data_IF_644685025099
#
_entry.id   IF_644685025099
#
_cell.length_a   1.000
_cell.length_b   1.000
_cell.length_c   1.000
_cell.angle_alpha   90.00
_cell.angle_beta   90.00
_cell.angle_gamma   90.00
#
_symmetry.space_group_name_H-M   'P 1'
#
loop_
_entity.id
_entity.type
_entity.pdbx_description
1 polymer ?
#
# COMPACT_ATOMS: atom_id res chain seq x y z
N UNK A 1 22.48 -1.09 15.16
CA UNK A 1 21.90 -2.28 15.23
C UNK A 1 21.99 -2.86 14.31
N UNK A 2 21.70 -4.52 14.15
CA UNK A 2 21.59 -5.19 13.18
C UNK A 2 20.12 -5.59 12.65
N UNK A 3 19.53 -5.55 11.81
CA UNK A 3 18.11 -5.69 11.73
C UNK A 3 18.31 -6.69 10.47
N UNK A 4 17.10 -7.67 10.73
CA UNK A 4 16.67 -8.81 10.21
C UNK A 4 15.39 -8.64 9.50
N UNK A 5 15.05 -8.48 7.97
CA UNK A 5 13.57 -8.57 7.47
C UNK A 5 12.78 -9.63 7.09
N UNK A 6 11.84 -9.80 7.19
CA UNK A 6 11.06 -11.15 6.19
C UNK A 6 9.77 -10.30 5.70
N UNK A 7 9.54 -10.72 4.01
CA UNK A 7 8.38 -10.24 3.31
C UNK A 7 7.93 -11.25 2.16
N UNK A 8 6.79 -11.25 1.84
CA UNK A 8 6.51 -11.59 0.81
C UNK A 8 6.65 -10.61 -0.14
N UNK A 9 7.56 -10.81 -1.31
CA UNK A 9 7.58 -9.85 -2.80
C UNK A 9 8.42 -8.72 -2.10
N UNK A 10 7.99 -7.85 -2.98
CA UNK A 10 8.86 -6.70 -2.83
C UNK A 10 8.27 -5.45 -1.09
N UNK A 11 7.13 -5.37 -1.90
CA UNK A 11 6.65 -4.35 -0.61
C UNK A 11 7.58 -3.02 -1.19
N UNK A 12 7.17 -1.43 0.46
CA UNK A 12 7.38 -1.35 1.04
C UNK A 12 8.98 -1.57 1.62
N UNK A 13 9.05 -3.12 2.29
CA UNK A 13 10.26 -3.59 2.72
C UNK A 13 11.46 -3.23 2.39
N UNK A 14 11.55 -3.37 0.58
CA UNK A 14 13.13 -3.25 -0.07
C UNK A 14 13.12 -1.83 -0.07
N UNK A 15 12.11 -0.64 0.26
CA UNK A 15 12.39 0.71 0.07
C UNK A 15 13.31 0.87 1.73
N UNK A 16 12.78 0.58 3.04
CA UNK A 16 12.96 0.34 4.38
C UNK A 16 14.27 -0.11 3.90
N UNK A 17 14.31 -1.65 3.63
CA UNK A 17 16.10 -1.73 3.27
C UNK A 17 16.72 -1.22 2.43
N UNK A 18 16.87 -0.37 1.75
CA UNK A 18 17.35 0.60 1.34
C UNK A 18 17.99 1.40 2.54
N UNK A 19 16.82 2.24 2.73
CA UNK A 19 17.31 3.52 3.92
C UNK A 19 18.13 2.85 4.80
N UNK A 20 17.51 1.26 5.45
CA UNK A 20 18.28 0.52 6.37
C UNK A 20 19.70 0.10 6.35
N UNK A 21 20.07 -0.11 5.06
CA UNK A 21 21.40 -0.12 4.52
C UNK A 21 22.16 0.82 4.29
N UNK A 22 21.67 1.95 4.28
CA UNK A 22 22.42 3.24 4.07
C UNK A 22 23.03 4.07 5.38
N UNK A 23 22.07 3.20 6.07
CA UNK A 23 22.71 3.88 7.84
C UNK A 23 23.25 3.01 8.32
N UNK A 24 23.67 1.47 7.85
CA UNK A 24 24.45 0.84 8.58
C UNK A 24 23.77 -0.42 9.21
N UNK A 25 22.62 -0.40 9.25
CA UNK A 25 21.64 -1.27 10.05
C UNK A 25 21.02 -2.61 9.46
N UNK A 26 21.00 -2.46 7.97
CA UNK A 26 20.67 -3.93 7.82
C UNK A 26 21.55 -5.02 7.92
N UNK A 27 21.00 -5.98 8.44
CA UNK A 27 21.70 -7.35 8.09
C UNK A 27 21.58 -8.65 7.38
N UNK A 28 20.06 -8.21 6.86
CA UNK A 28 19.41 -9.50 6.24
C UNK A 28 17.96 -9.36 5.72
N UNK A 29 17.78 -9.20 4.63
CA UNK A 29 16.09 -9.37 4.04
C UNK A 29 16.28 -10.73 3.28
N UNK A 30 14.80 -11.45 4.08
CA UNK A 30 14.12 -12.79 3.92
C UNK A 30 13.26 -11.98 2.52
N UNK A 31 12.92 -12.66 1.06
CA UNK A 31 11.94 -12.69 0.01
C UNK A 31 11.41 -14.59 -0.20
N UNK A 32 10.19 -13.91 -0.92
CA UNK A 32 9.46 -14.79 -1.43
C UNK A 32 9.30 -15.00 -2.90
N UNK A 33 10.52 -13.94 -3.40
CA UNK A 33 10.89 -13.59 -4.95
C UNK A 33 11.99 -14.34 -5.23
N UNK A 34 11.97 -14.49 -6.47
CA UNK A 34 13.02 -15.02 -7.12
C UNK A 34 14.41 -13.87 -7.58
N UNK A 35 15.27 -14.28 -6.98
CA UNK A 35 16.60 -13.33 -6.94
C UNK A 35 16.47 -12.20 -8.45
N UNK A 36 15.88 -12.76 -9.92
CA UNK A 36 16.41 -12.44 -11.00
C UNK A 36 15.24 -11.13 -10.94
N UNK A 37 14.11 -11.24 -10.03
CA UNK A 37 13.52 -9.86 -9.83
C UNK A 37 13.60 -9.27 -8.68
N UNK A 38 14.36 -9.40 -7.57
CA UNK A 38 14.86 -8.26 -6.94
C UNK A 38 15.97 -7.81 -7.07
N UNK A 39 17.02 -8.25 -8.25
CA UNK A 39 18.03 -7.40 -8.78
C UNK A 39 17.89 -6.05 -8.46
N UNK A 40 16.74 -5.86 -9.22
CA UNK A 40 16.13 -4.42 -9.36
C UNK A 40 16.26 -3.39 -8.09
N UNK A 41 15.95 -4.62 -7.07
CA UNK A 41 15.81 -3.30 -5.94
C UNK A 41 16.95 -2.71 -5.20
N UNK A 42 18.25 -2.40 -5.80
CA UNK A 42 19.73 -2.25 -5.92
C UNK A 42 20.19 -2.86 -4.50
N UNK A 43 19.85 -3.84 -3.80
CA UNK A 43 20.68 -4.80 -2.68
C UNK A 43 21.35 -5.70 -3.14
N UNK A 44 22.38 -5.39 -2.40
CA UNK A 44 23.67 -6.52 -2.98
C UNK A 44 22.76 -7.92 -2.50
N UNK A 45 23.17 -9.03 -3.20
CA UNK A 45 22.84 -10.27 -3.57
C UNK A 45 22.98 -10.89 -1.89
N UNK A 46 24.58 -10.35 -1.15
CA UNK A 46 24.61 -10.99 -0.13
C UNK A 46 24.01 -10.65 0.57
N UNK A 47 23.08 -9.72 0.74
CA UNK A 47 22.14 -9.57 1.71
C UNK A 47 20.76 -9.99 1.62
N UNK A 48 20.50 -11.01 0.99
CA UNK A 48 18.92 -10.70 0.07
C UNK A 48 19.22 -12.39 0.03
N UNK A 49 17.98 -13.26 0.90
CA UNK A 49 17.81 -14.47 0.86
C UNK A 49 16.18 -14.68 0.47
N UNK A 50 16.68 -15.79 -0.72
CA UNK A 50 15.07 -16.11 -1.46
C UNK A 50 14.39 -17.27 -1.18
N UNK A 51 13.26 -17.26 -1.33
CA UNK A 51 12.23 -18.51 -0.89
C UNK A 51 11.00 -18.26 -2.07
N UNK A 52 11.52 -18.81 -3.35
CA UNK A 52 10.61 -18.12 -4.68
C UNK A 52 9.50 -19.18 -4.94
N UNK A 53 9.60 -20.64 -4.31
CA UNK A 53 8.95 -22.36 -4.56
C UNK A 53 7.18 -21.98 -4.84
N UNK A 54 6.28 -21.67 -3.43
CA UNK A 54 5.13 -21.21 -3.65
C UNK A 54 4.48 -20.32 -4.53
N UNK A 55 5.04 -19.16 -3.96
CA UNK A 55 4.52 -17.82 -3.71
C UNK A 55 4.74 -17.35 -6.01
N UNK A 56 6.04 -17.62 -6.12
CA UNK A 56 5.90 -17.57 -7.69
C UNK A 56 5.26 -18.48 -8.57
N UNK A 57 4.85 -20.17 -7.93
CA UNK A 57 4.16 -20.86 -8.87
C UNK A 57 2.71 -20.33 -8.31
N UNK A 58 1.91 -19.68 -7.58
CA UNK A 58 0.77 -19.40 -7.34
C UNK A 58 0.91 -17.92 -8.37
N UNK A 59 1.76 -17.05 -8.41
CA UNK A 59 1.07 -15.45 -9.51
C UNK A 59 1.43 -16.27 -10.52
N UNK A 60 2.61 -17.50 -11.06
CA UNK A 60 2.53 -17.78 -12.55
C UNK A 60 1.33 -18.20 -13.10
N UNK A 61 0.78 -19.40 -12.18
CA UNK A 61 -0.55 -20.15 -12.62
C UNK A 61 -1.75 -18.69 -12.85
N UNK A 62 -1.65 -18.18 -11.76
CA UNK A 62 -2.72 -17.00 -11.66
C UNK A 62 -3.04 -16.07 -12.48
N UNK A 63 -1.44 -15.87 -13.15
CA UNK A 63 -1.68 -14.74 -15.05
C UNK A 63 -2.22 -15.63 -15.90
N UNK A 64 -2.69 -17.45 -15.73
CA UNK A 64 -2.88 -17.56 -17.05
C UNK A 64 -4.28 -18.53 -16.83
N UNK A 65 -4.73 -19.17 -15.62
CA UNK A 65 -5.89 -20.01 -14.92
C UNK A 65 -6.03 -19.41 -13.99
N UNK A 66 -8.07 -19.44 -14.30
CA UNK A 66 -8.80 -18.88 -13.11
C UNK A 66 -8.52 -20.14 -11.81
N UNK A 67 -7.76 -19.54 -10.78
CA UNK A 67 -7.41 -20.74 -9.96
C UNK A 67 -8.70 -20.48 -8.64
N UNK A 68 -9.37 -21.72 -8.57
CA UNK A 68 -10.30 -21.72 -7.59
C UNK A 68 -10.13 -21.43 -6.38
N UNK A 69 -10.69 -20.63 -5.77
CA UNK A 69 -10.44 -19.49 -4.59
C UNK A 69 -10.28 -20.41 -3.18
N UNK A 70 -11.03 -21.51 -2.96
CA UNK A 70 -10.59 -22.63 -1.95
C UNK A 70 -8.53 -23.38 -2.40
N UNK A 71 -7.99 -23.38 -3.43
CA UNK A 71 -6.97 -23.30 -3.90
C UNK A 71 -5.63 -22.58 -3.30
N UNK A 72 -6.23 -21.44 -3.98
CA UNK A 72 -5.85 -20.20 -3.73
C UNK A 72 -5.32 -20.06 -2.52
N UNK A 73 -6.20 -19.73 -1.94
CA UNK A 73 -6.26 -19.71 -0.33
C UNK A 73 -5.35 -20.89 0.45
N UNK A 74 -5.37 -22.51 0.32
CA UNK A 74 -4.82 -23.31 0.20
C UNK A 74 -3.44 -22.96 0.17
N UNK A 75 -2.60 -22.38 -1.00
CA UNK A 75 -1.15 -21.96 -1.64
C UNK A 75 -1.09 -20.81 -0.81
N UNK A 76 -1.97 -20.06 -0.39
CA UNK A 76 -1.85 -18.48 0.38
C UNK A 76 -1.04 -19.14 1.82
N UNK A 77 -1.88 -19.83 2.33
CA UNK A 77 -1.18 -20.41 3.84
C UNK A 77 -0.08 -20.85 3.64
N UNK A 78 -0.01 -22.35 2.77
CA UNK A 78 1.09 -22.73 2.76
C UNK A 78 2.71 -21.71 2.41
N UNK A 79 2.36 -20.91 1.50
CA UNK A 79 3.32 -19.66 1.37
C UNK A 79 3.83 -19.59 2.43
N UNK A 80 2.66 -18.99 3.23
CA UNK A 80 2.73 -17.73 4.51
C UNK A 80 3.96 -19.19 5.63
N UNK A 81 3.23 -20.57 5.65
CA UNK A 81 3.75 -21.37 7.16
C UNK A 81 5.14 -21.69 6.22
N UNK A 82 5.07 -21.98 5.30
CA UNK A 82 6.92 -22.52 4.77
C UNK A 82 7.66 -21.75 4.49
N UNK A 83 7.47 -20.40 4.05
CA UNK A 83 8.51 -19.37 4.41
C UNK A 83 8.78 -19.07 5.76
N UNK A 84 7.87 -18.97 6.71
CA UNK A 84 7.81 -18.20 7.94
C UNK A 84 8.98 -19.48 8.44
N UNK A 85 8.31 -20.64 8.15
CA UNK A 85 9.59 -21.56 9.15
C UNK A 85 10.81 -21.73 8.44
N UNK A 86 11.14 -21.61 6.99
CA UNK A 86 12.42 -21.50 6.25
C UNK A 86 12.92 -19.95 7.26
N UNK A 87 12.57 -18.83 6.97
CA UNK A 87 13.26 -17.80 7.87
C UNK A 87 13.54 -18.81 9.63
N UNK A 88 12.61 -18.67 9.95
CA UNK A 88 12.84 -19.23 11.65
C UNK A 88 14.08 -19.93 11.66
N UNK A 89 14.37 -20.90 10.59
CA UNK A 89 15.87 -22.02 10.38
C UNK A 89 16.78 -21.13 10.21
N UNK A 90 16.73 -20.02 9.15
CA UNK A 90 17.98 -19.53 8.99
C UNK A 90 18.24 -18.19 9.77
N UNK A 91 17.55 -18.15 10.44
CA UNK A 91 17.43 -16.46 11.80
C UNK A 91 18.48 -16.52 12.29
N UNK A 92 19.45 -15.56 12.36
CA UNK A 92 20.59 -15.57 12.95
C UNK A 92 20.20 -14.44 14.47
N UNK A 93 21.49 -14.24 15.09
CA UNK A 93 20.86 -13.35 16.72
C UNK A 93 20.94 -11.47 15.95
N UNK A 94 20.05 -10.87 15.95
CA UNK A 94 20.33 -9.76 15.19
C UNK A 94 19.24 -8.79 16.68
N UNK A 95 19.35 -7.20 16.37
CA UNK A 95 18.62 -6.79 17.39
C UNK A 95 17.09 -6.37 17.34
N UNK A 96 16.82 -6.54 16.07
CA UNK A 96 15.28 -6.14 15.80
C UNK A 96 15.06 -7.01 14.87
N UNK A 97 13.92 -7.89 14.26
CA UNK A 97 13.23 -8.81 13.29
C UNK A 97 12.24 -8.09 13.22
N UNK A 98 12.17 -7.49 11.44
CA UNK A 98 11.30 -7.05 11.14
C UNK A 98 10.32 -7.80 9.97
N UNK A 99 8.87 -8.15 10.37
CA UNK A 99 7.94 -9.52 9.57
C UNK A 99 7.12 -8.92 8.87
N UNK A 100 6.37 -8.93 7.35
CA UNK A 100 5.34 -8.37 7.23
C UNK A 100 4.29 -9.27 7.80
N UNK A 101 3.39 -8.46 7.71
CA UNK A 101 2.36 -9.71 8.65
C UNK A 101 1.50 -10.77 7.44
N UNK A 102 1.49 -11.51 8.26
CA UNK A 102 1.65 -13.09 7.94
C UNK A 102 2.85 -14.06 7.84
N UNK A 103 3.87 -13.14 7.83
CA UNK A 103 5.66 -13.88 7.60
C UNK A 103 5.95 -14.04 8.89
N UNK A 104 5.38 -13.96 10.17
CA UNK A 104 6.29 -13.67 11.44
C UNK A 104 5.71 -14.78 12.69
N UNK A 105 5.06 -15.60 12.50
CA UNK A 105 4.67 -16.26 13.53
C UNK A 105 5.58 -17.03 14.26
N UNK A 106 6.45 -17.75 13.22
CA UNK A 106 7.31 -19.11 14.38
C UNK A 106 9.03 -18.17 14.37
N UNK A 107 8.95 -17.23 12.90
CA UNK A 107 9.96 -16.46 13.17
C UNK A 107 10.21 -15.05 14.14
N UNK A 108 9.31 -14.79 14.19
CA UNK A 108 9.14 -13.74 14.95
C UNK A 108 9.48 -14.40 16.50
N UNK A 109 8.52 -15.16 16.87
CA UNK A 109 9.43 -16.31 18.12
C UNK A 109 10.70 -16.39 18.39
N UNK A 110 10.96 -16.91 17.56
CA UNK A 110 12.76 -17.23 17.08
C UNK A 110 13.38 -15.79 17.57
N UNK A 111 13.50 -15.13 16.77
CA UNK A 111 14.15 -13.60 16.95
C UNK A 111 13.85 -13.42 18.14
N UNK A 112 12.44 -13.21 18.86
CA UNK A 112 12.67 -12.90 20.60
C UNK A 112 13.41 -13.75 21.17
N UNK A 113 13.71 -15.29 21.07
CA UNK A 113 14.46 -16.43 21.91
C UNK A 113 15.85 -16.04 21.30
N UNK A 114 16.15 -15.59 20.69
CA UNK A 114 17.52 -14.71 20.13
C UNK A 114 17.78 -13.60 21.23
N UNK A 115 16.83 -12.97 21.50
CA UNK A 115 16.62 -11.70 21.94
C UNK A 115 16.25 -10.40 21.86
N UNK A 116 16.24 -10.90 20.52
CA UNK A 116 15.70 -9.69 19.91
C UNK A 116 14.36 -9.25 20.16
N UNK A 117 14.13 -7.82 19.56
CA UNK A 117 12.58 -7.11 19.35
C UNK A 117 11.81 -7.69 18.38
N UNK A 118 10.56 -8.22 18.22
CA UNK A 118 10.00 -8.64 16.68
C UNK A 118 8.48 -7.49 16.47
N UNK A 119 9.13 -7.16 15.21
CA UNK A 119 8.11 -5.59 14.57
C UNK A 119 6.96 -6.35 13.60
N UNK A 120 5.95 -6.67 13.64
CA UNK A 120 4.76 -7.04 12.97
C UNK A 120 4.37 -5.92 11.78
N UNK A 121 5.10 -5.82 10.69
CA UNK A 121 4.51 -4.37 9.85
C UNK A 121 3.60 -5.02 8.88
N UNK A 122 2.71 -4.29 9.23
CA UNK A 122 1.53 -4.42 8.71
C UNK A 122 0.90 -3.30 7.62
N UNK A 123 1.01 -3.58 6.24
CA UNK A 123 0.83 -2.22 5.59
C UNK A 123 -0.69 -2.10 5.10
N UNK A 124 -1.65 -2.83 5.67
CA UNK A 124 -3.35 -2.21 5.16
C UNK A 124 -3.93 -2.45 6.60
N UNK A 125 -4.93 -2.39 6.93
CA UNK A 125 -6.26 -2.26 8.38
C UNK A 125 -5.55 -3.39 8.76
N UNK A 126 -6.39 -3.77 10.10
CA UNK A 126 -6.72 -4.52 11.14
C UNK A 126 -6.78 -5.97 9.97
N UNK A 127 -6.30 -7.25 10.10
CA UNK A 127 -6.34 -8.27 9.25
C UNK A 127 -8.44 -8.38 9.64
N UNK A 128 -8.83 -8.85 10.37
CA UNK A 128 -10.32 -9.00 10.83
C UNK A 128 -11.24 -7.78 10.10
N UNK A 129 -10.78 -6.22 10.61
CA UNK A 129 -11.76 -5.29 10.13
C UNK A 129 -11.41 -5.19 8.45
N UNK A 130 -10.40 -5.61 7.90
CA UNK A 130 -10.11 -5.50 5.90
C UNK A 130 -11.47 -6.65 5.51
N UNK A 131 -11.02 -8.11 7.10
CA UNK A 131 -12.29 -9.14 6.18
C UNK A 131 -13.65 -8.62 6.31
N UNK A 132 -13.94 -8.03 7.23
CA UNK A 132 -15.11 -7.65 7.52
C UNK A 132 -15.76 -7.05 6.23
N UNK A 133 -14.97 -5.71 6.39
CA UNK A 133 -15.65 -4.67 5.48
C UNK A 133 -15.89 -5.06 3.62
N UNK A 134 -15.10 -6.02 3.68
CA UNK A 134 -14.60 -6.53 1.80
C UNK A 134 -15.23 -7.82 1.66
N UNK A 135 -15.88 -8.43 3.41
CA UNK A 135 -17.20 -9.14 2.50
C UNK A 135 -18.62 -8.15 2.54
N UNK A 136 -18.69 -7.56 3.77
CA UNK A 136 -19.95 -6.64 3.49
C UNK A 136 -19.87 -6.17 1.77
N UNK A 137 -18.68 -5.54 1.37
CA UNK A 137 -18.26 -5.45 0.00
C UNK A 137 -18.71 -6.73 -1.13
N UNK A 138 -18.60 -7.51 -1.22
CA UNK A 138 -18.96 -8.98 -2.08
C UNK A 138 -20.31 -8.93 -1.66
N UNK A 139 -20.66 -8.86 -0.77
CA UNK A 139 -22.12 -9.05 -0.41
C UNK A 139 -23.13 -8.54 -1.08
N UNK A 140 -22.65 -6.96 -1.15
CA UNK A 140 -23.49 -5.63 -2.04
C UNK A 140 -23.41 -6.11 -3.53
N UNK A 141 -22.13 -6.32 -4.12
CA UNK A 141 -22.10 -6.88 -5.28
C UNK A 141 -22.87 -7.94 -5.42
N UNK A 142 -23.36 -8.82 -4.63
CA UNK A 142 -23.49 -10.41 -4.62
C UNK A 142 -22.39 -11.30 -5.30
N UNK A 143 -21.06 -11.21 -4.76
CA UNK A 143 -20.23 -12.21 -5.39
C UNK A 143 -20.03 -12.94 -4.04
N UNK A 144 -20.11 -14.32 -4.77
CA UNK A 144 -19.53 -15.28 -3.42
C UNK A 144 -18.43 -15.25 -3.37
N UNK A 145 -17.48 -15.09 -2.26
CA UNK A 145 -16.25 -15.01 -2.15
C UNK A 145 -15.86 -14.48 -0.78
N UNK A 146 -14.98 -15.07 0.08
CA UNK A 146 -14.54 -15.28 1.89
C UNK A 146 -12.98 -13.95 1.06
N UNK A 147 -12.74 -13.26 1.56
CA UNK A 147 -12.05 -12.10 1.36
C UNK A 147 -10.42 -12.81 2.45
N UNK A 148 -10.51 -13.22 3.23
CA UNK A 148 -9.49 -13.64 4.26
C UNK A 148 -10.15 -15.03 4.67
N UNK A 149 -9.27 -16.47 4.53
CA UNK A 149 -9.33 -17.63 4.76
C UNK A 149 -9.61 -17.44 6.27
N UNK A 150 -10.18 -18.12 7.28
CA UNK A 150 -10.06 -18.30 8.89
C UNK A 150 -8.53 -19.21 9.52
N UNK A 151 -8.05 -19.35 8.60
CA UNK A 151 -6.52 -19.80 9.30
C UNK A 151 -5.61 -18.48 9.20
N UNK A 152 -6.01 -17.59 7.83
CA UNK A 152 -5.17 -16.14 7.88
C UNK A 152 -5.57 -15.68 8.99
N UNK A 153 -6.90 -14.80 9.21
CA UNK A 153 -7.31 -14.54 9.91
C UNK A 153 -6.70 -14.47 11.75
N UNK A 154 -6.88 -15.86 11.91
CA UNK A 154 -5.61 -16.57 13.28
C UNK A 154 -4.43 -16.18 12.79
N UNK A 155 -3.77 -16.31 12.04
CA UNK A 155 -2.44 -16.32 12.06
C UNK A 155 -1.66 -14.28 12.52
N UNK A 156 -2.37 -13.86 11.57
CA UNK A 156 -2.08 -12.81 11.42
C UNK A 156 -2.34 -12.05 12.81
N UNK A 157 -3.23 -12.58 13.46
CA UNK A 157 -4.20 -12.03 15.25
C UNK A 157 -3.22 -12.56 15.84
N UNK A 158 -2.53 -13.38 15.76
CA UNK A 158 -1.27 -14.21 16.86
C UNK A 158 0.00 -13.71 16.79
N UNK A 159 -0.26 -12.81 15.62
CA UNK A 159 1.30 -12.48 15.32
C UNK A 159 1.45 -10.76 15.48
N UNK A 160 0.29 -10.06 16.01
CA UNK A 160 -0.42 -8.88 16.29
C UNK A 160 -0.19 -8.85 17.85
N UNK A 161 -0.50 -10.27 18.39
CA UNK A 161 -0.52 -10.70 19.66
C UNK A 161 0.73 -10.80 20.57
N UNK A 162 1.52 -11.49 19.64
CA UNK A 162 3.12 -11.79 20.13
C UNK A 162 4.14 -10.85 19.68
N UNK A 163 3.97 -9.83 18.94
CA UNK A 163 4.59 -8.76 18.41
C UNK A 163 5.29 -7.71 19.70
N UNK A 164 6.67 -7.32 20.41
CA UNK A 164 6.29 -6.40 20.56
C UNK A 164 6.21 -5.19 20.44
N UNK A 165 6.36 -4.52 18.63
CA UNK A 165 5.31 -3.49 18.24
C UNK A 165 4.71 -4.30 16.93
N UNK A 166 4.16 -3.22 16.98
CA UNK A 166 3.42 -2.97 15.02
C UNK A 166 3.19 -1.82 14.36
N UNK A 167 3.84 -1.64 13.35
CA UNK A 167 4.24 -0.47 12.36
C UNK A 167 2.65 -0.74 11.39
N UNK A 168 1.99 0.38 11.06
CA UNK A 168 1.08 0.67 10.08
C UNK A 168 1.54 2.15 9.83
N UNK A 169 0.70 2.14 8.26
CA UNK A 169 1.05 3.06 7.53
C UNK A 169 -0.40 4.73 7.32
N UNK A 170 -1.11 4.45 8.40
CA UNK A 170 -2.27 5.51 8.76
C UNK A 170 -2.96 5.26 9.46
N UNK A 171 -3.47 6.63 9.73
CA UNK A 171 -4.51 6.84 11.07
C UNK A 171 -5.54 5.78 10.34
N UNK A 172 -5.96 5.86 9.88
CA UNK A 172 -6.99 4.91 8.93
C UNK A 172 -6.55 3.28 9.63
N UNK A 173 -5.40 3.24 9.27
CA UNK A 173 -5.03 2.00 9.54
C UNK A 173 -5.02 1.91 11.45
N UNK A 174 -4.40 2.79 11.79
CA UNK A 174 -4.52 2.79 13.68
C UNK A 174 -5.71 2.50 14.11
N UNK A 175 -7.11 3.16 13.79
CA UNK A 175 -8.09 3.22 14.03
C UNK A 175 -8.72 1.90 14.14
N UNK A 176 -8.61 1.55 12.74
CA UNK A 176 -8.83 0.09 12.94
C UNK A 176 -8.44 -1.19 13.77
N UNK A 177 -7.10 -1.06 14.04
CA UNK A 177 -6.27 -1.88 15.48
C UNK A 177 -6.72 -1.16 16.42
N UNK A 178 -7.30 -0.13 17.13
CA UNK A 178 -7.80 0.17 18.47
C UNK A 178 -9.18 -0.62 18.39
N UNK A 179 -10.08 -0.37 17.55
CA UNK A 179 -11.11 -0.82 16.91
C UNK A 179 -11.40 -2.37 17.42
N UNK A 180 -10.34 -3.18 17.02
CA UNK A 180 -10.53 -4.71 17.05
C UNK A 180 -9.78 -4.83 18.55
N UNK A 181 -9.69 -4.06 19.33
CA UNK A 181 -9.07 -4.24 20.78
C UNK A 181 -7.42 -4.26 21.21
N UNK A 182 -6.35 -3.81 19.67
CA UNK A 182 -5.17 -4.38 19.94
C UNK A 182 -4.76 -2.42 20.99
N UNK A 183 -3.92 -2.71 21.75
CA UNK A 183 -3.60 -1.77 22.58
C UNK A 183 -2.40 -0.56 22.31
N UNK A 184 -3.29 0.35 22.12
CA UNK A 184 -2.62 1.38 21.11
C UNK A 184 -1.19 1.79 21.32
N UNK A 185 -0.58 1.46 22.49
CA UNK A 185 0.81 2.02 22.54
C UNK A 185 1.86 0.62 21.93
N UNK A 186 1.07 -0.48 21.85
CA UNK A 186 1.57 -1.02 20.34
C UNK A 186 2.10 -0.77 19.19
N UNK A 187 1.04 -0.06 18.92
CA UNK A 187 0.76 0.63 17.60
C UNK A 187 1.23 1.89 17.25
N UNK A 188 2.50 2.05 16.49
CA UNK A 188 3.22 2.96 15.70
C UNK A 188 2.80 3.07 14.21
N UNK A 189 2.03 4.61 14.01
CA UNK A 189 2.15 5.39 12.76
C UNK A 189 3.51 5.45 11.97
N UNK A 190 3.83 5.14 11.10
CA UNK A 190 5.03 5.45 9.71
C UNK A 190 4.59 5.53 8.66
N UNK A 191 3.93 6.67 7.86
CA UNK A 191 3.23 6.81 6.28
C UNK A 191 4.55 6.60 5.31
N UNK A 192 4.05 5.89 4.73
CA UNK A 192 5.21 5.97 3.30
C UNK A 192 5.52 7.10 2.80
N UNK A 193 7.10 6.75 2.38
CA UNK A 193 8.07 7.43 1.37
C UNK A 193 7.29 7.79 0.30
N UNK A 194 7.87 8.29 -0.68
CA UNK A 194 7.77 8.69 -2.45
C UNK A 194 9.21 8.82 -3.04
N UNK A 195 9.19 7.86 -4.45
CA UNK A 195 10.56 8.31 -4.90
C UNK A 195 10.43 9.57 -5.70
N UNK A 196 10.86 11.23 -4.67
CA UNK A 196 10.69 12.33 -5.73
C UNK A 196 11.89 12.14 -6.67
N UNK A 197 12.89 11.66 -6.59
CA UNK A 197 13.56 11.25 -8.41
C UNK A 197 13.02 10.98 -9.24
N UNK A 198 11.88 9.95 -8.81
CA UNK A 198 10.82 9.12 -10.50
C UNK A 198 9.90 9.78 -10.22
N UNK A 199 9.37 10.22 -9.21
CA UNK A 199 8.08 11.39 -9.69
C UNK A 199 8.43 12.86 -9.49
N UNK A 200 7.68 13.26 -10.31
CA UNK A 200 8.07 15.25 -10.71
C UNK A 200 7.13 15.13 -11.90
N UNK A 201 6.59 16.53 -11.95
CA UNK A 201 5.91 17.04 -13.23
C UNK A 201 6.62 16.58 -13.90
N UNK A 202 6.35 16.45 -15.55
CA UNK A 202 6.71 16.60 -16.68
C UNK A 202 6.22 16.89 -17.65
N UNK A 203 4.51 16.84 -17.54
CA UNK A 203 3.75 17.49 -18.68
C UNK A 203 2.73 18.20 -17.80
N UNK A 204 2.22 19.28 -18.44
CA UNK A 204 0.85 19.96 -17.94
C UNK A 204 -0.50 19.26 -18.19
N UNK A 205 -1.56 19.28 -17.32
CA UNK A 205 -2.92 18.28 -18.12
C UNK A 205 -3.11 19.15 -19.54
N UNK A 206 -4.07 18.71 -19.83
CA UNK A 206 -4.21 19.09 -21.44
C UNK A 206 -5.81 20.48 -21.37
N UNK A 207 -5.72 21.71 -21.40
CA UNK A 207 -6.44 22.61 -21.80
C UNK A 207 -7.93 22.18 -22.32
N UNK A 208 -7.93 21.14 -23.44
CA UNK A 208 -9.18 20.96 -24.19
C UNK A 208 -9.94 19.63 -23.64
N UNK A 209 -9.29 19.00 -22.64
CA UNK A 209 -9.85 17.25 -22.09
C UNK A 209 -9.87 17.83 -20.63
N UNK A 210 -10.84 17.25 -19.79
CA UNK A 210 -10.80 17.14 -18.24
C UNK A 210 -10.16 15.72 -17.96
N UNK A 211 -9.18 15.61 -17.68
CA UNK A 211 -8.96 13.57 -17.35
C UNK A 211 -8.72 12.90 -16.15
N UNK A 212 -9.29 12.58 -15.48
CA UNK A 212 -9.49 11.66 -14.18
C UNK A 212 -8.61 10.50 -14.36
N UNK A 213 -7.40 10.23 -13.11
CA UNK A 213 -6.87 8.86 -13.13
C UNK A 213 -7.46 7.83 -12.14
N UNK A 214 -7.26 6.87 -12.63
CA UNK A 214 -6.89 5.99 -11.26
C UNK A 214 -5.96 4.70 -11.68
N UNK A 215 -5.15 4.78 -10.79
CA UNK A 215 -3.71 3.70 -10.91
C UNK A 215 -4.37 2.21 -9.50
N UNK A 216 -4.14 1.63 -9.47
CA UNK A 216 -4.15 0.10 -8.46
C UNK A 216 -4.68 -0.48 -9.64
N UNK A 217 -5.17 -1.77 -8.79
CA UNK A 217 -6.11 -3.31 -9.28
C UNK A 217 -7.00 -2.99 -9.51
N UNK A 218 -7.62 -3.49 -10.40
CA UNK A 218 -8.88 -3.11 -11.47
C UNK A 218 -10.07 -3.91 -10.41
N UNK A 219 -10.93 -3.88 -9.21
CA UNK A 219 -11.12 -4.25 -7.87
C UNK A 219 -12.72 -3.73 -7.23
N UNK A 220 -13.37 -4.56 -6.62
CA UNK A 220 -14.37 -4.00 -5.82
C UNK A 220 -13.55 -3.29 -4.60
N UNK A 221 -12.83 -4.42 -4.03
CA UNK A 221 -12.19 -3.39 -3.05
C UNK A 221 -11.25 -1.76 -3.16
N UNK A 222 -10.69 -1.67 -4.41
CA UNK A 222 -10.67 -0.57 -4.92
C UNK A 222 -11.49 0.56 -5.64
N UNK A 223 -13.01 0.12 -5.08
CA UNK A 223 -13.93 0.84 -5.30
C UNK A 223 -14.57 1.33 -7.14
N UNK A 224 -13.74 0.79 -8.19
CA UNK A 224 -14.03 0.99 -9.18
C UNK A 224 -15.58 0.84 -9.53
N UNK A 225 -16.72 0.29 -9.07
CA UNK A 225 -17.49 0.32 -9.39
C UNK A 225 -17.91 1.94 -9.15
N UNK A 226 -17.72 2.29 -7.60
CA UNK A 226 -18.50 3.78 -7.48
C UNK A 226 -17.09 5.31 -8.18
N UNK A 227 -16.19 4.62 -9.06
CA UNK A 227 -15.66 5.22 -9.52
C UNK A 227 -16.61 5.62 -10.98
N UNK A 228 -16.96 4.58 -11.82
CA UNK A 228 -17.21 4.20 -12.86
C UNK A 228 -18.74 5.25 -12.65
N UNK A 229 -19.28 5.32 -11.42
CA UNK A 229 -20.68 5.81 -11.48
C UNK A 229 -20.39 6.75 -11.44
N UNK A 230 -19.44 7.51 -10.73
CA UNK A 230 -19.15 9.28 -10.35
C UNK A 230 -18.45 9.53 -12.06
N UNK A 231 -18.08 9.39 -12.37
CA UNK A 231 -17.16 9.09 -14.09
C UNK A 231 -18.61 10.00 -14.50
N UNK A 232 -19.36 8.23 -14.95
CA UNK A 232 -20.42 8.85 -15.68
C UNK A 232 -21.67 9.93 -15.69
N UNK A 233 -21.75 10.39 -14.15
CA UNK A 233 -22.53 11.38 -13.83
C UNK A 233 -21.61 12.60 -14.17
N UNK A 234 -20.32 13.01 -13.86
CA UNK A 234 -19.81 14.03 -14.33
C UNK A 234 -20.17 14.52 -15.40
N UNK A 235 -20.33 15.86 -15.69
CA UNK A 235 -20.61 16.36 -16.98
C UNK A 235 -19.54 17.58 -17.31
N UNK A 236 -19.17 17.08 -18.28
CA UNK A 236 -17.82 17.62 -19.26
C UNK A 236 -18.04 17.14 -20.92
N UNK A 237 -18.09 17.77 -21.60
CA UNK A 237 -18.02 17.48 -23.00
C UNK A 237 -16.84 16.79 -23.94
N UNK A 238 -15.86 17.05 -22.97
CA UNK A 238 -14.16 16.25 -23.44
C UNK A 238 -13.80 15.72 -22.13
N UNK A 239 -14.53 14.99 -21.12
CA UNK A 239 -14.39 14.08 -20.22
C UNK A 239 -13.60 12.65 -20.63
N UNK A 240 -12.17 12.17 -20.08
CA UNK A 240 -11.27 10.92 -20.38
C UNK A 240 -11.64 10.33 -18.88
N UNK A 241 -11.80 9.29 -18.55
CA UNK A 241 -10.96 8.28 -17.52
C UNK A 241 -9.91 7.52 -17.88
N UNK A 242 -8.62 7.35 -17.55
CA UNK A 242 -7.65 6.61 -17.55
C UNK A 242 -7.40 5.83 -16.46
N UNK A 243 -7.19 4.48 -16.46
CA UNK A 243 -7.71 3.17 -15.45
C UNK A 243 -6.19 2.73 -16.08
N UNK A 244 -5.42 2.44 -14.93
CA UNK A 244 -3.90 2.26 -14.93
C UNK A 244 -3.72 0.95 -14.32
N UNK A 245 -3.76 -0.72 -14.50
CA UNK A 245 -3.67 -1.11 -13.46
C UNK A 245 -3.99 -2.53 -14.33
N UNK A 246 -3.84 -3.96 -12.47
CA UNK A 246 -4.20 -5.22 -13.22
C UNK A 246 -6.17 -5.49 -13.11
N UNK A 247 -6.30 -6.20 -14.24
CA UNK A 247 -7.95 -6.38 -13.87
C UNK A 247 -7.71 -7.86 -13.64
N UNK A 248 -8.19 -7.93 -12.29
CA UNK A 248 -8.47 -9.22 -11.10
C UNK A 248 -9.89 -9.94 -11.91
N UNK A 249 -9.56 -11.11 -11.79
CA UNK A 249 -10.83 -12.24 -12.50
C UNK A 249 -11.81 -12.13 -12.24
N UNK A 250 -12.56 -12.03 -10.77
CA UNK A 250 -13.94 -11.61 -10.53
C UNK A 250 -14.26 -10.46 -10.39
N UNK A 251 -13.41 -9.49 -11.51
CA UNK A 251 -14.39 -8.31 -11.28
C UNK A 251 -14.41 -8.36 -12.80
N UNK A 252 -14.07 -8.77 -13.99
CA UNK A 252 -14.56 -9.22 -15.27
C UNK A 252 -15.87 -9.34 -15.80
N UNK A 253 -16.85 -9.97 -14.52
CA UNK A 253 -17.89 -9.45 -15.33
C UNK A 253 -18.82 -8.61 -14.73
N UNK A 254 -18.02 -7.85 -13.78
CA UNK A 254 -19.38 -6.76 -13.91
C UNK A 254 -18.56 -5.50 -14.50
N UNK A 255 -17.12 -5.98 -15.11
CA UNK A 255 -16.94 -4.82 -15.90
C UNK A 255 -17.51 -5.01 -16.93
N UNK A 256 -17.86 -6.50 -17.82
CA UNK A 256 -18.48 -6.79 -19.11
C UNK A 256 -19.70 -5.72 -19.24
N UNK A 257 -20.44 -5.62 -17.73
CA UNK A 257 -21.58 -4.53 -18.25
C UNK A 257 -22.13 -3.60 -18.01
N UNK A 258 -20.44 -2.84 -17.74
CA UNK A 258 -20.63 -1.39 -17.99
C UNK A 258 -20.40 -0.66 -19.26
N UNK A 259 -20.89 0.52 -19.07
CA UNK A 259 -20.84 1.61 -20.11
C UNK A 259 -19.20 1.94 -19.94
N UNK A 260 -18.80 2.21 -20.75
CA UNK A 260 -16.98 2.34 -20.68
C UNK A 260 -16.49 3.13 -21.76
N UNK A 261 -17.80 4.40 -22.10
CA UNK A 261 -17.59 5.45 -22.82
C UNK A 261 -16.85 6.87 -22.66
N UNK A 262 -15.57 7.13 -23.05
CA UNK A 262 -14.58 7.45 -22.93
C UNK A 262 -13.72 6.94 -21.72
N UNK A 263 -13.72 5.72 -21.38
CA UNK A 263 -12.94 5.29 -20.36
C UNK A 263 -11.76 4.27 -21.19
N UNK A 264 -10.66 4.58 -20.66
CA UNK A 264 -9.33 3.97 -21.38
C UNK A 264 -8.97 3.09 -20.19
N UNK A 265 -8.65 1.85 -20.45
CA UNK A 265 -8.00 0.68 -19.72
C UNK A 265 -7.05 0.48 -20.16
N UNK A 266 -5.79 1.00 -19.57
CA UNK A 266 -4.55 0.86 -19.91
C UNK A 266 -3.36 -0.31 -19.57
N UNK A 267 -4.11 -1.39 -18.61
CA UNK A 267 -3.65 -2.33 -18.13
C UNK A 267 -2.10 -1.66 -17.23
N UNK A 268 -1.05 -2.80 -16.84
CA UNK A 268 -0.22 -2.63 -15.93
C UNK A 268 0.61 -1.74 -16.80
N UNK A 269 1.21 -0.74 -15.90
CA UNK A 269 2.31 0.56 -16.66
C UNK A 269 3.92 0.00 -15.87
N UNK A 270 5.09 0.09 -16.42
CA UNK A 270 5.94 0.47 -15.35
C UNK A 270 6.45 1.76 -15.06
N UNK A 271 6.53 1.78 -13.80
CA UNK A 271 6.60 2.88 -12.74
C UNK A 271 7.01 4.18 -13.44
N UNK A 272 8.39 4.01 -14.16
CA UNK A 272 9.48 5.09 -14.83
C UNK A 272 8.35 5.88 -15.85
N UNK A 273 7.08 5.22 -16.38
CA UNK A 273 5.73 5.91 -17.12
C UNK A 273 4.72 6.66 -16.56
N UNK A 274 4.23 5.96 -14.93
CA UNK A 274 3.27 6.51 -14.47
C UNK A 274 3.06 8.03 -14.13
N UNK A 275 4.69 8.77 -14.01
CA UNK A 275 4.61 10.26 -14.25
C UNK A 275 4.21 10.96 -15.46
N UNK A 276 4.27 10.37 -16.29
CA UNK A 276 3.37 11.01 -17.53
C UNK A 276 2.21 11.35 -17.59
N UNK A 277 1.65 9.62 -16.97
CA UNK A 277 -0.02 9.64 -17.24
C UNK A 277 -0.34 10.31 -15.66
N UNK A 278 0.50 10.86 -14.54
CA UNK A 278 0.20 11.29 -13.06
C UNK A 278 -0.36 12.81 -13.45
N UNK A 279 1.26 13.26 -14.05
CA UNK A 279 1.61 14.61 -14.22
C UNK A 279 0.71 15.38 -15.79
N UNK A 280 -0.02 14.68 -16.51
CA UNK A 280 -0.94 14.78 -17.95
C UNK A 280 -2.51 14.56 -17.02
N UNK A 281 -2.63 13.91 -15.88
CA UNK A 281 -4.34 13.82 -15.12
C UNK A 281 -4.57 15.53 -14.60
N UNK A 282 -5.87 15.54 -14.81
CA UNK A 282 -6.53 17.01 -14.05
C UNK A 282 -6.17 16.39 -12.29
N UNK A 283 -6.95 14.90 -11.91
CA UNK A 283 -6.87 14.72 -10.58
C UNK A 283 -6.88 12.71 -10.47
N UNK A 284 -5.86 12.52 -9.69
CA UNK A 284 -6.29 11.03 -9.44
C UNK A 284 -7.67 11.17 -8.52
N UNK A 285 -8.45 9.88 -8.67
CA UNK A 285 -9.06 9.84 -7.83
C UNK A 285 -8.73 8.04 -7.34
N UNK A 286 -8.98 8.15 -5.64
CA UNK A 286 -8.35 6.75 -5.09
C UNK A 286 -9.67 6.06 -4.08
N UNK A 287 -10.76 5.82 -4.75
CA UNK A 287 -12.25 5.38 -4.75
C UNK A 287 -12.33 3.66 -3.38
N UNK A 288 -11.19 3.90 -2.59
CA UNK A 288 -11.02 2.49 -1.80
C UNK A 288 -11.61 2.30 -1.09
N UNK A 289 -12.22 1.01 -0.90
CA UNK A 289 -12.94 0.70 0.17
C UNK A 289 -12.32 0.23 1.01
N UNK A 290 -11.49 -0.32 1.22
CA UNK A 290 -10.39 -0.60 2.09
C UNK A 290 -8.53 -0.60 1.50
N UNK A 291 -7.90 0.26 1.80
CA UNK A 291 -6.71 0.50 1.91
C UNK A 291 -5.64 0.85 2.94
N UNK A 292 -4.95 0.55 3.26
CA UNK A 292 -3.97 0.91 4.67
C UNK A 292 -3.16 2.26 4.00
N UNK A 293 -2.93 2.73 2.96
CA UNK A 293 -1.72 4.05 2.34
C UNK A 293 -1.38 3.74 0.96
N UNK A 294 -2.22 3.97 -0.22
CA UNK A 294 -2.13 3.91 -1.43
C UNK A 294 -0.82 4.70 -1.90
N UNK A 295 0.16 4.21 -2.02
CA UNK A 295 1.46 4.49 -2.28
C UNK A 295 1.32 6.00 -3.91
N UNK A 296 0.13 5.20 -4.64
CA UNK A 296 -0.38 5.95 -6.10
C UNK A 296 -0.65 7.45 -5.68
N UNK A 297 -1.13 8.06 -4.22
CA UNK A 297 -1.31 9.19 -3.94
C UNK A 297 -0.51 9.90 -3.22
N UNK A 298 0.84 9.54 -2.90
CA UNK A 298 1.84 10.34 -2.66
C UNK A 298 2.53 10.45 -4.06
N UNK A 299 2.70 9.65 -4.79
CA UNK A 299 3.44 9.44 -6.49
C UNK A 299 2.41 10.72 -7.13
N UNK A 300 0.71 10.54 -7.10
CA UNK A 300 0.47 11.42 -7.96
C UNK A 300 0.72 13.06 -7.40
N UNK A 301 0.48 13.41 -6.28
CA UNK A 301 0.70 14.65 -5.53
C UNK A 301 2.24 14.88 -5.48
N UNK A 302 2.97 14.40 -6.03
CA UNK A 302 4.40 14.67 -6.59
C UNK A 302 5.12 14.78 -8.11
N UNK A 303 3.82 14.38 -8.87
CA UNK A 303 3.36 15.08 -10.27
C UNK A 303 2.64 16.39 -10.17
N UNK A 304 2.03 16.53 -8.97
CA UNK A 304 1.45 18.21 -9.40
C UNK A 304 -0.48 17.69 -9.62
N UNK A 305 -0.38 16.32 -9.05
CA UNK A 305 -1.37 16.27 -9.69
C UNK A 305 -2.60 15.86 -8.37
N UNK A 306 -3.65 16.72 -7.97
CA UNK A 306 -4.12 16.55 -6.87
C UNK A 306 -5.54 15.47 -6.49
N UNK A 307 -5.51 15.24 -5.58
CA UNK A 307 -6.31 13.90 -5.26
C UNK A 307 -8.03 13.88 -4.91
N UNK A 308 -8.41 13.19 -4.93
CA UNK A 308 -10.20 12.85 -4.37
C UNK A 308 -10.88 11.35 -4.24
N UNK A 309 -9.79 11.09 -2.74
CA UNK A 309 -9.38 10.01 -1.68
C UNK A 309 -11.01 9.74 -0.73
N UNK A 310 -10.90 8.18 -1.00
CA UNK A 310 -11.73 7.99 0.23
C UNK A 310 -11.66 8.12 2.02
N UNK A 311 -12.09 8.38 2.78
CA UNK A 311 -11.94 8.14 4.31
C UNK A 311 -10.82 6.91 4.53
N UNK A 312 -11.49 5.62 3.36
CA UNK A 312 -10.63 4.39 4.15
C UNK A 312 -9.50 4.03 2.94
N UNK A 313 -8.99 5.40 2.59
CA UNK A 313 -8.07 5.15 1.69
C UNK A 313 -6.37 5.76 2.51
N UNK A 314 -6.21 5.91 3.87
CA UNK A 314 -4.84 6.69 4.69
C UNK A 314 -4.48 7.92 4.23
N UNK A 315 -5.89 8.44 3.15
CA UNK A 315 -5.45 10.23 2.26
C UNK A 315 -5.14 11.54 3.55
N UNK A 316 -5.97 11.08 4.94
CA UNK A 316 -5.73 11.96 5.98
C UNK A 316 -4.45 11.94 6.33
N UNK A 317 -3.71 11.24 6.34
CA UNK A 317 -1.84 10.95 6.30
C UNK A 317 -1.22 12.30 5.00
N UNK A 318 -1.31 12.70 4.41
CA UNK A 318 -1.25 12.70 3.06
C UNK A 318 -1.58 14.22 2.70
N UNK A 319 -2.77 14.09 2.81
CA UNK A 319 -3.45 15.68 2.33
C UNK A 319 -4.23 16.05 3.45
N UNK A 320 -4.75 17.57 3.77
CA UNK A 320 -5.42 17.68 4.52
C UNK A 320 -6.69 18.31 3.41
N UNK A 321 -7.96 18.35 3.56
CA UNK A 321 -9.28 18.13 2.35
C UNK A 321 -9.20 19.91 2.63
N UNK A 322 -9.79 19.74 1.14
CA UNK A 322 -9.53 20.95 0.87
C UNK A 322 -8.72 21.93 0.60
N UNK A 323 -7.49 21.33 0.52
CA UNK A 323 -6.08 21.93 0.50
C UNK A 323 -5.19 21.25 -0.74
N UNK A 324 -4.47 20.17 -0.43
CA UNK A 324 -4.18 19.10 -1.61
C UNK A 324 -5.30 18.33 -2.78
N UNK A 325 -6.09 18.33 -2.27
CA UNK A 325 -6.91 17.82 -2.57
C UNK A 325 -8.56 17.33 -2.03
N UNK A 326 -9.24 16.32 -2.31
CA UNK A 326 -10.97 16.09 -1.39
C UNK A 326 -10.19 14.74 -0.72
N UNK A 327 -11.22 14.91 0.46
CA UNK A 327 -11.66 13.68 1.00
C UNK A 327 -12.78 13.56 0.88
N UNK A 328 -13.49 12.02 0.94
CA UNK A 328 -15.01 11.69 0.52
C UNK A 328 -15.14 10.67 1.27
N UNK A 329 -15.99 10.28 1.58
CA UNK A 329 -16.99 9.23 2.13
C UNK A 329 -16.54 8.03 1.24
N UNK A 330 -16.16 6.41 1.71
CA UNK A 330 -16.24 5.40 0.69
C UNK A 330 -17.64 5.41 0.61
N UNK A 331 -18.04 4.40 -0.61
CA UNK A 331 -19.16 4.09 -1.24
C UNK A 331 -19.91 5.36 -1.64
N UNK A 332 -19.34 6.13 -1.52
CA UNK A 332 -20.40 7.67 -2.37
C UNK A 332 -20.18 7.98 -3.73
N UNK A 333 -20.49 7.14 -4.59
CA UNK A 333 -20.51 7.95 -6.11
C UNK A 333 -20.80 9.45 -6.29
N UNK A 334 -21.80 9.90 -5.20
CA UNK A 334 -22.45 11.47 -5.51
C UNK A 334 -21.47 12.56 -5.37
N UNK A 335 -20.52 12.26 -3.85
CA UNK A 335 -19.62 13.26 -3.05
C UNK A 335 -18.68 13.06 -4.10
N UNK A 336 -18.03 11.84 -4.88
CA UNK A 336 -17.11 11.83 -6.09
C UNK A 336 -17.14 12.48 -6.95
N UNK A 337 -18.46 12.38 -7.59
CA UNK A 337 -19.10 13.56 -8.89
C UNK A 337 -19.29 15.13 -8.37
N UNK A 338 -19.11 15.36 -7.09
CA UNK A 338 -19.51 16.40 -6.87
C UNK A 338 -18.44 16.76 -7.21
N UNK A 339 -16.91 16.57 -6.32
CA UNK A 339 -15.82 17.25 -6.82
C UNK A 339 -14.58 16.70 -7.55
N UNK A 340 -15.22 16.13 -8.56
CA UNK A 340 -15.07 15.59 -9.98
C UNK A 340 -15.58 16.79 -10.52
N UNK A 341 -16.82 17.13 -10.47
CA UNK A 341 -17.48 18.60 -11.16
C UNK A 341 -16.64 19.77 -11.05
N UNK A 342 -16.28 19.92 -9.38
CA UNK A 342 -15.78 21.12 -8.51
C UNK A 342 -14.29 21.50 -9.75
N UNK A 343 -13.43 20.17 -9.85
CA UNK A 343 -12.27 20.19 -10.63
C UNK A 343 -12.69 20.39 -12.02
N UNK A 344 -13.30 20.05 -12.66
CA UNK A 344 -13.77 20.30 -14.34
C UNK A 344 -14.77 21.89 -14.20
N UNK A 345 -15.36 22.43 -13.35
CA UNK A 345 -15.92 23.52 -13.80
C UNK A 345 -14.78 25.10 -13.02
N UNK A 346 -13.76 24.94 -12.24
CA UNK A 346 -12.51 25.44 -12.08
C UNK A 346 -11.54 25.11 -12.38
N UNK A 347 -10.84 25.71 -13.31
CA UNK A 347 -9.61 24.68 -13.20
C UNK A 347 -8.38 25.68 -13.03
N UNK A 348 -8.60 26.59 -12.49
CA UNK A 348 -7.56 27.11 -11.23
C UNK A 348 -8.12 26.45 -9.63
N UNK A 349 -8.87 26.41 -9.30
CA UNK A 349 -9.07 25.48 -8.21
C UNK A 349 -8.15 23.72 -8.51
N UNK A 350 -8.35 23.22 -9.72
CA UNK A 350 -7.60 22.02 -10.13
C UNK A 350 -5.68 22.43 -9.52
N UNK A 351 -5.44 23.20 -10.22
CA UNK A 351 -4.07 24.37 -10.49
C UNK A 351 -3.28 24.42 -8.97
N UNK A 352 -4.17 25.24 -8.24
CA UNK A 352 -3.27 25.81 -7.17
C UNK A 352 -3.69 24.21 -6.30
N UNK A 353 -4.66 23.37 -5.99
CA UNK A 353 -4.49 22.19 -5.12
C UNK A 353 -3.52 21.03 -5.54
N UNK A 354 -3.16 21.15 -6.94
CA UNK A 354 -2.36 20.27 -7.66
C UNK A 354 -0.63 20.73 -7.18
N UNK A 355 -0.83 22.00 -7.08
CA UNK A 355 0.65 22.91 -6.79
C UNK A 355 0.57 22.68 -5.47
N UNK A 356 -0.40 22.80 -4.15
CA UNK A 356 -0.04 22.33 -3.17
C UNK A 356 -0.03 21.36 -2.71
N UNK A 357 -0.03 19.69 -3.57
CA UNK A 357 0.17 18.75 -3.06
C UNK A 357 1.47 18.24 -3.53
N UNK A 358 1.97 19.49 -4.37
CA UNK A 358 3.58 19.14 -4.60
C UNK A 358 4.12 19.35 -3.90
N UNK A 359 4.13 20.65 -3.16
CA UNK A 359 4.68 21.48 -1.90
C UNK A 359 4.77 20.70 -0.95
N UNK A 360 3.53 19.81 -0.54
CA UNK A 360 3.34 19.23 0.53
C UNK A 360 3.91 17.89 0.12
N UNK A 361 4.30 17.16 -1.08
CA UNK A 361 5.28 15.67 -1.57
C UNK A 361 6.19 16.12 -0.91
N UNK A 362 7.28 17.50 -1.25
CA UNK A 362 8.63 17.83 -1.27
C UNK A 362 8.75 17.74 0.47
N UNK A 363 7.94 18.42 1.58
CA UNK A 363 8.43 18.72 2.76
C UNK A 363 8.03 17.25 3.34
N UNK A 364 7.08 16.26 2.84
CA UNK A 364 7.01 15.24 3.44
C UNK A 364 8.39 14.02 3.45
N UNK A 365 9.33 14.69 2.57
CA UNK A 365 10.52 13.90 2.52
C UNK A 365 11.30 12.71 2.28
N UNK A 366 9.35 12.31 1.60
CA UNK A 366 9.83 11.27 0.66
C UNK A 366 10.72 9.62 1.26
N UNK A 367 11.31 8.68 0.68
CA UNK A 367 11.93 7.03 1.66
C UNK A 367 12.45 7.50 2.61
N UNK A 368 13.42 8.63 2.53
CA UNK A 368 14.63 8.88 3.52
C UNK A 368 14.01 9.33 4.45
N UNK A 369 12.80 10.26 5.20
CA UNK A 369 12.41 10.50 6.61
C UNK A 369 11.75 8.74 6.93
N UNK A 370 11.02 8.52 5.79
CA UNK A 370 10.05 7.10 6.07
C UNK A 370 11.54 6.22 6.99
N UNK A 371 13.00 6.09 6.72
CA UNK A 371 13.62 5.28 6.88
C UNK A 371 14.23 6.03 8.60
N UNK A 372 14.63 7.37 8.59
CA UNK A 372 14.55 8.72 10.22
C UNK A 372 13.90 8.00 10.90
N UNK A 373 11.96 8.20 10.19
CA UNK A 373 11.33 7.61 11.38
C UNK A 373 11.07 6.31 11.95
N UNK A 374 11.68 5.51 10.94
CA UNK A 374 11.57 3.73 11.28
C UNK A 374 12.30 3.59 12.01
N UNK A 375 13.91 4.45 12.17
CA UNK A 375 15.24 4.18 12.76
C UNK A 375 15.15 4.09 14.16
N UNK A 376 14.18 5.60 13.89
CA UNK A 376 13.99 6.33 15.70
C UNK A 376 13.03 5.74 16.40
N UNK A 377 12.56 4.98 16.10
CA UNK A 377 11.07 4.04 16.62
C UNK A 377 11.83 2.90 17.02
N UNK A 378 13.02 2.32 16.26
CA UNK A 378 13.72 0.85 16.71
C UNK A 378 14.71 1.20 17.96
N UNK A 379 15.00 2.49 17.29
CA UNK A 379 16.36 2.82 18.70
C UNK A 379 15.18 2.80 20.19
N UNK A 380 14.20 3.70 20.46
CA UNK A 380 12.84 3.60 21.11
C UNK A 380 13.35 2.42 21.60
N UNK A 381 12.69 1.66 20.77
CA UNK A 381 12.11 0.04 21.49
C UNK A 381 13.41 -0.80 22.36
N UNK A 382 14.78 -0.33 21.74
CA UNK A 382 16.01 -0.75 21.93
C UNK A 382 16.43 -0.65 23.10
N UNK A 383 15.74 0.81 23.44
CA UNK A 383 16.68 1.02 24.88
C UNK A 383 17.54 1.82 24.81
N UNK A 384 17.72 2.64 23.23
CA UNK A 384 18.86 2.95 22.49
C UNK A 384 18.47 4.93 22.79
N UNK A 385 17.44 4.94 23.61
CA UNK A 385 17.23 6.62 23.48
C UNK A 385 18.18 7.57 23.82
N UNK A 386 18.71 8.37 23.12
CA UNK A 386 19.58 9.52 23.37
C UNK A 386 20.47 9.40 24.89
N UNK A 387 21.68 8.76 24.83
CA UNK A 387 22.47 9.07 25.76
C UNK A 387 23.33 10.49 25.08
N UNK A 388 22.94 10.93 24.30
CA UNK A 388 23.83 12.14 23.70
C UNK A 388 23.45 13.29 23.78
N UNK A 389 22.11 13.77 24.40
CA UNK A 389 21.76 14.71 24.73
C UNK A 389 22.05 15.31 26.25
N UNK A 390 23.06 14.64 27.10
CA UNK A 390 23.30 14.84 28.07
C UNK A 390 24.97 15.35 28.68
N UNK A 391 25.55 15.92 27.36
CA UNK A 391 26.85 16.29 27.31
C UNK A 391 27.11 17.68 26.36
N UNK A 392 26.44 18.25 26.98
CA UNK A 392 26.81 19.84 26.22
C UNK A 392 26.95 20.99 28.14
#
# INVERSE_FOLDING_TARGET
>A
MQIIQATFGTFHHFDLARELKSRGHLKHIYSTYPWFRLQREGLPHTLVSTFPWIHTLQLGLAGYVAIPQKVFHFMSVANAETFDSWVSQKLTPCDVFIAISGAGTKSGKRAQSLGAKYICDRGSTHIRFQHEILLEEYRRWKIDRIPVPPQGLEREEAEYANSDAITIPSEFCRKTFIQMGVPAEKIHKIPYGVRLELFHPVVAPSQNTFQVLFVGQISFRKGIPYLLEAFRRLRHPKKRLKIVGSLIPEFKPFLSTQDLENVEILGVMPQVRLKEVMSASHVLVTPSIEEGLALVQGQAMACGCPLISTTNSGAEDLITNEKEGFIVPARDPQAITDRLQQFADDPELQQRMGHAALERTKMMGGWHQYGENYTSLLKNLCGQSNLQEVRT
#
